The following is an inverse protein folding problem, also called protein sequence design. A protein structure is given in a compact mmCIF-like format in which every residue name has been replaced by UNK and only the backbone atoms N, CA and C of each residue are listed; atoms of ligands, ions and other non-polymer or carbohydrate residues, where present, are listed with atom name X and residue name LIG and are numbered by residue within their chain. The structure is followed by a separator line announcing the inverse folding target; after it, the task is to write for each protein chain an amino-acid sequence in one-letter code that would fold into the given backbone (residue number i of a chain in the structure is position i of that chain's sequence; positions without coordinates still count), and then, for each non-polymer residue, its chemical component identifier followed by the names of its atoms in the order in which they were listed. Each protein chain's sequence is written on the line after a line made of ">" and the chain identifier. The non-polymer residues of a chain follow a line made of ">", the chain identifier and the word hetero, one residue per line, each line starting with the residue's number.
data_IF_144401233471
#
_entry.id   IF_144401233471
#
_cell.length_a   1.000
_cell.length_b   1.000
_cell.length_c   1.000
_cell.angle_alpha   90.00
_cell.angle_beta   90.00
_cell.angle_gamma   90.00
#
_symmetry.space_group_name_H-M   'P 1'
#
loop_
_entity.id
_entity.type
_entity.pdbx_description
1 polymer ?
#
# COMPACT_ATOMS: atom_id res chain seq x y z
N UNK A 1 -3.63 53.83 3.67
CA UNK A 1 -2.48 53.30 4.89
C UNK A 1 -2.06 52.08 4.88
N UNK A 2 -2.22 50.91 3.57
CA UNK A 2 -2.48 49.41 3.05
C UNK A 2 -1.49 48.85 3.43
N UNK A 3 -0.01 49.06 3.86
CA UNK A 3 1.54 49.01 3.04
C UNK A 3 1.94 48.05 4.32
N UNK A 4 1.28 47.47 5.39
CA UNK A 4 1.77 46.61 5.95
C UNK A 4 1.21 44.91 6.27
N UNK A 5 0.39 44.75 5.75
CA UNK A 5 -0.65 43.68 5.64
C UNK A 5 -0.24 42.48 4.49
N UNK A 6 0.78 42.61 4.26
CA UNK A 6 1.25 41.92 3.12
C UNK A 6 2.12 40.59 3.46
N UNK A 7 2.36 40.06 4.40
CA UNK A 7 3.55 39.26 4.57
C UNK A 7 2.91 37.95 5.05
N UNK A 8 1.58 37.57 5.05
CA UNK A 8 1.09 36.26 5.73
C UNK A 8 0.48 35.15 4.82
N UNK A 9 1.02 35.31 3.82
CA UNK A 9 -0.10 34.06 2.83
C UNK A 9 1.12 33.87 1.54
N UNK A 10 2.42 32.99 1.79
CA UNK A 10 2.21 32.46 0.54
C UNK A 10 3.18 31.11 1.69
N UNK A 11 2.42 30.13 2.21
CA UNK A 11 3.19 28.70 2.73
C UNK A 11 2.61 27.85 1.59
N UNK A 12 3.61 27.83 0.68
CA UNK A 12 4.05 27.29 -0.40
C UNK A 12 3.92 25.56 0.15
N UNK A 13 2.62 24.99 -0.52
CA UNK A 13 2.13 23.68 -0.33
C UNK A 13 3.03 22.86 -1.05
N UNK A 14 4.18 22.70 -0.62
CA UNK A 14 4.35 21.33 -1.63
C UNK A 14 3.49 19.97 -1.37
N UNK A 15 2.69 19.74 -2.75
CA UNK A 15 2.16 18.30 -2.39
C UNK A 15 2.99 17.15 -2.78
N UNK A 16 3.48 16.72 -2.48
CA UNK A 16 4.08 15.49 -2.46
C UNK A 16 3.06 14.83 -3.34
N UNK A 17 3.42 14.46 -4.79
CA UNK A 17 2.77 13.54 -5.34
C UNK A 17 2.76 11.75 -4.90
N UNK A 18 1.59 11.66 -4.75
CA UNK A 18 1.27 10.33 -3.82
C UNK A 18 0.63 9.68 -5.04
N UNK A 19 2.20 8.90 -5.54
CA UNK A 19 1.82 7.77 -6.60
C UNK A 19 2.03 6.52 -5.90
N UNK A 20 0.28 5.71 -6.23
CA UNK A 20 0.66 4.66 -5.61
C UNK A 20 1.33 3.85 -6.94
N UNK A 21 2.02 2.86 -5.61
CA UNK A 21 2.66 1.62 -6.22
C UNK A 21 2.04 0.56 -6.63
N UNK A 22 2.63 -0.16 -7.82
CA UNK A 22 2.15 -1.38 -8.32
C UNK A 22 3.16 -2.76 -7.95
N UNK A 23 2.09 -4.12 -7.97
CA UNK A 23 3.32 -5.47 -7.66
C UNK A 23 2.34 -6.22 -9.16
N UNK A 24 3.11 -6.77 -9.71
CA UNK A 24 2.45 -8.12 -10.86
C UNK A 24 3.57 -9.25 -10.78
N UNK A 25 3.03 -10.15 -10.67
CA UNK A 25 3.76 -11.60 -10.69
C UNK A 25 3.18 -12.75 -9.39
N UNK A 26 3.76 -13.61 -8.95
CA UNK A 26 3.53 -14.77 -7.86
C UNK A 26 3.54 -13.99 -6.77
N UNK A 27 2.81 -14.52 -5.33
CA UNK A 27 2.88 -14.04 -3.74
C UNK A 27 4.14 -15.14 -4.09
N UNK A 28 5.64 -14.43 -3.11
CA UNK A 28 6.59 -14.74 -2.53
C UNK A 28 6.35 -15.29 -0.92
N UNK A 29 5.82 -14.41 -0.35
CA UNK A 29 5.41 -14.51 1.30
C UNK A 29 4.14 -13.58 1.33
N UNK A 30 3.38 -14.64 2.49
CA UNK A 30 2.21 -13.81 3.40
C UNK A 30 2.82 -13.45 4.63
N UNK A 31 2.59 -12.80 5.68
CA UNK A 31 3.17 -12.69 6.57
C UNK A 31 1.70 -11.81 7.55
N UNK A 32 1.51 -12.42 8.66
CA UNK A 32 0.40 -12.42 9.94
C UNK A 32 1.20 -12.07 10.86
N UNK A 33 1.46 -11.64 11.34
CA UNK A 33 2.40 -10.84 12.70
C UNK A 33 1.64 -11.24 14.15
N UNK A 34 1.67 -11.56 15.02
CA UNK A 34 0.87 -11.58 15.72
C UNK A 34 0.65 -10.39 17.31
N UNK A 35 2.19 -10.07 17.34
CA UNK A 35 2.59 -8.73 17.87
C UNK A 35 1.75 -7.57 18.01
N UNK A 36 1.12 -7.62 16.70
CA UNK A 36 0.36 -5.92 16.51
C UNK A 36 -1.17 -6.16 15.19
N UNK A 37 -1.06 -7.20 15.07
CA UNK A 37 -2.13 -7.92 13.87
C UNK A 37 -1.68 -7.51 12.50
N UNK A 38 -0.38 -7.18 12.16
CA UNK A 38 0.32 -6.30 10.81
C UNK A 38 -0.12 -7.52 9.95
N UNK A 39 -0.85 -7.40 8.50
CA UNK A 39 -0.91 -8.48 7.30
C UNK A 39 0.00 -7.62 6.60
N UNK A 40 0.98 -8.69 5.75
CA UNK A 40 1.64 -7.73 4.59
C UNK A 40 1.87 -9.17 3.72
N UNK A 41 2.35 -8.72 2.48
CA UNK A 41 2.40 -9.45 0.99
C UNK A 41 3.01 -8.97 0.45
N UNK A 42 4.33 -9.93 0.02
CA UNK A 42 5.62 -9.85 -0.87
C UNK A 42 5.05 -10.62 -2.24
N UNK A 43 5.23 -9.54 -3.55
CA UNK A 43 4.70 -9.91 -4.78
C UNK A 43 5.92 -9.89 -5.23
N UNK A 44 6.60 -10.69 -6.36
CA UNK A 44 7.55 -10.33 -7.16
C UNK A 44 6.99 -9.01 -8.43
N UNK A 45 7.84 -8.61 -8.93
CA UNK A 45 7.53 -7.13 -9.92
C UNK A 45 6.88 -6.06 -9.26
N UNK A 46 7.38 -5.66 -7.86
CA UNK A 46 6.98 -4.26 -7.38
C UNK A 46 7.99 -3.68 -7.99
N UNK A 47 6.93 -2.29 -8.30
CA UNK A 47 7.33 -1.04 -9.15
C UNK A 47 6.61 0.06 -8.31
N UNK A 48 7.23 1.32 -8.49
CA UNK A 48 6.42 2.58 -8.47
C UNK A 48 6.22 2.87 -7.00
N UNK A 49 6.81 2.28 -6.33
CA UNK A 49 6.64 2.80 -4.51
C UNK A 49 6.45 4.53 -4.68
N UNK A 50 5.79 4.69 -3.49
CA UNK A 50 5.66 5.90 -2.99
C UNK A 50 6.61 5.64 -2.04
N UNK A 51 7.02 7.21 -1.51
CA UNK A 51 8.37 7.64 -0.50
C UNK A 51 8.26 7.06 0.65
N UNK A 52 6.78 7.21 0.99
CA UNK A 52 6.86 6.35 2.41
C UNK A 52 7.23 4.86 2.36
N UNK A 53 6.86 4.08 1.18
CA UNK A 53 7.19 2.59 0.89
C UNK A 53 8.34 2.13 0.87
N UNK A 54 9.69 2.16 1.96
CA UNK A 54 10.61 1.49 2.09
C UNK A 54 10.96 0.24 1.86
N UNK A 55 9.91 -0.32 2.67
CA UNK A 55 9.97 -2.12 2.34
C UNK A 55 9.20 -2.30 1.01
N UNK A 56 9.62 -3.36 0.43
CA UNK A 56 9.19 -4.32 -0.79
C UNK A 56 7.84 -4.82 -0.94
N UNK A 57 6.58 -4.81 0.51
CA UNK A 57 6.25 -5.53 0.86
C UNK A 57 4.90 -4.72 0.46
N UNK A 58 3.92 -5.00 0.44
CA UNK A 58 2.53 -4.20 0.68
C UNK A 58 1.38 -4.59 1.48
N UNK A 59 0.80 -3.53 2.43
CA UNK A 59 0.16 -4.13 3.65
C UNK A 59 -1.54 -4.19 3.54
N UNK A 60 -2.20 -5.15 3.95
CA UNK A 60 -3.12 -4.89 4.15
C UNK A 60 -4.20 -3.64 4.84
N UNK A 61 -4.24 -2.69 4.77
CA UNK A 61 -4.65 -1.42 5.75
C UNK A 61 -5.29 -2.17 6.72
N UNK A 62 -6.76 -2.78 7.11
CA UNK A 62 -7.30 -2.87 8.13
C UNK A 62 -7.58 -4.47 7.58
N UNK A 63 -6.80 -5.38 8.46
CA UNK A 63 -6.68 -6.37 8.43
C UNK A 63 -8.32 -7.24 9.14
N UNK A 64 -8.93 -6.26 10.06
CA UNK A 64 -10.00 -6.75 10.57
C UNK A 64 -11.25 -6.49 10.12
N UNK A 65 -11.51 -5.69 8.87
CA UNK A 65 -12.50 -5.40 8.13
C UNK A 65 -12.33 -6.41 7.29
N UNK A 66 -13.99 -6.97 6.94
CA UNK A 66 -14.54 -7.54 5.88
C UNK A 66 -13.48 -7.53 4.78
N UNK A 67 -13.39 -6.27 4.31
CA UNK A 67 -12.44 -6.08 3.02
C UNK A 67 -10.95 -6.98 2.94
N UNK A 68 -10.72 -6.56 4.59
CA UNK A 68 -9.34 -6.94 4.70
C UNK A 68 -8.95 -8.50 4.75
N UNK A 69 -10.28 -8.98 5.59
CA UNK A 69 -10.64 -10.66 5.43
C UNK A 69 -10.72 -11.42 3.98
N UNK A 70 -11.36 -10.98 3.37
CA UNK A 70 -11.27 -10.99 1.55
C UNK A 70 -10.11 -10.80 0.84
N UNK A 71 -9.27 -10.22 1.21
CA UNK A 71 -8.22 -9.75 0.41
C UNK A 71 -7.01 -10.92 0.77
N UNK A 72 -7.10 -11.00 2.36
CA UNK A 72 -6.23 -11.97 3.12
C UNK A 72 -6.93 -13.45 2.11
N UNK A 73 -7.68 -13.49 2.07
CA UNK A 73 -8.10 -14.91 1.61
C UNK A 73 -8.19 -15.46 0.20
N UNK A 74 -7.92 -14.03 -0.68
CA UNK A 74 -8.05 -14.24 -1.93
C UNK A 74 -6.36 -14.05 -2.18
N UNK A 75 -5.27 -13.89 -1.81
CA UNK A 75 -3.89 -13.85 -1.65
C UNK A 75 -3.61 -15.62 -1.20
N UNK A 76 -4.28 -16.16 0.23
CA UNK A 76 -4.22 -17.47 0.20
C UNK A 76 -4.42 -18.05 -1.06
N UNK A 77 -5.75 -18.47 -1.45
CA UNK A 77 -6.07 -18.88 -2.57
C UNK A 77 -5.39 -18.85 -3.81
N UNK A 78 -4.64 -17.60 -4.18
CA UNK A 78 -3.64 -17.41 -5.21
C UNK A 78 -2.29 -18.05 -4.91
N UNK A 79 -2.04 -17.26 -3.83
CA UNK A 79 -0.40 -18.77 -3.64
C UNK A 79 -0.68 -19.78 -3.36
N UNK A 80 -2.02 -20.72 -2.93
CA UNK A 80 -2.12 -22.31 -3.31
C UNK A 80 -2.48 -22.48 -4.54
N UNK A 81 -2.72 -21.55 -5.33
CA UNK A 81 -3.04 -21.89 -7.00
C UNK A 81 -2.16 -21.84 -7.78
N UNK A 82 -0.81 -21.00 -7.23
CA UNK A 82 0.30 -20.42 -8.22
C UNK A 82 0.17 -19.60 -9.14
N UNK A 83 -0.90 -19.06 -8.96
CA UNK A 83 -1.30 -17.74 -9.87
C UNK A 83 -0.69 -16.52 -9.87
N UNK A 84 -0.60 -15.82 -10.72
CA UNK A 84 -0.05 -14.88 -10.68
C UNK A 84 -1.18 -13.56 -10.75
N UNK A 85 -0.93 -12.63 -10.06
CA UNK A 85 -1.27 -11.68 -9.03
C UNK A 85 -1.17 -10.41 -9.97
N UNK A 86 -2.18 -9.21 -9.63
CA UNK A 86 -1.58 -7.66 -9.49
C UNK A 86 -1.79 -7.20 -8.56
N UNK A 87 -1.55 -6.74 -8.16
CA UNK A 87 -1.86 -5.53 -6.21
C UNK A 87 -1.40 -4.42 -6.66
N UNK A 88 -2.37 -3.67 -6.50
CA UNK A 88 -2.44 -1.86 -6.53
C UNK A 88 -2.30 -1.44 -5.23
N UNK A 89 -1.49 -0.47 -4.98
CA UNK A 89 -1.07 0.20 -3.48
C UNK A 89 -2.78 1.62 -3.33
N UNK A 90 -2.59 1.99 -2.41
CA UNK A 90 -3.38 3.84 -2.18
C UNK A 90 -1.94 4.99 -2.17
N UNK A 91 -1.17 4.46 -2.44
CA UNK A 91 0.02 5.63 -2.39
C UNK A 91 0.66 6.01 -0.87
N UNK A 92 -0.09 5.70 0.18
CA UNK A 92 0.00 5.83 1.56
C UNK A 92 0.03 4.48 2.09
N UNK A 93 0.73 5.17 3.50
CA UNK A 93 1.82 4.35 4.39
C UNK A 93 0.90 4.42 5.79
N UNK A 94 -0.59 3.84 5.86
CA UNK A 94 -1.31 4.46 7.00
C UNK A 94 -1.45 3.67 8.01
N UNK A 95 -1.00 2.32 7.36
CA UNK A 95 -1.23 0.76 8.56
C UNK A 95 0.51 1.03 9.12
N UNK A 96 0.90 1.17 8.56
CA UNK A 96 2.47 1.29 8.87
C UNK A 96 3.77 1.99 8.17
N UNK A 97 4.51 2.40 8.75
CA UNK A 97 5.00 3.99 8.65
C UNK A 97 5.71 3.20 7.10
N UNK A 98 6.60 2.02 6.84
CA UNK A 98 7.65 1.92 5.85
C UNK A 98 6.79 0.72 4.62
N UNK A 99 5.52 0.73 4.78
CA UNK A 99 5.10 -0.30 4.13
C UNK A 99 3.26 0.07 3.46
N UNK A 100 3.44 0.51 1.62
CA UNK A 100 2.35 0.98 1.37
C UNK A 100 0.64 0.22 1.48
N UNK A 101 -0.35 0.41 1.98
CA UNK A 101 -1.38 -0.32 2.04
C UNK A 101 -2.24 -0.14 0.56
N UNK A 102 -2.53 -1.65 0.67
CA UNK A 102 -2.86 -2.61 -0.31
C UNK A 102 -4.31 -1.57 -1.10
N UNK A 103 -5.08 -1.18 -1.81
CA UNK A 103 -6.26 -0.55 -2.81
C UNK A 103 -6.86 -1.69 -3.45
N UNK A 104 -6.48 -2.54 -4.35
CA UNK A 104 -7.36 -3.81 -4.75
C UNK A 104 -5.76 -4.85 -5.10
N UNK A 105 -6.76 -6.29 -5.35
CA UNK A 105 -5.95 -7.23 -5.39
C UNK A 105 -6.81 -7.91 -7.11
N UNK A 106 -5.98 -8.40 -7.56
CA UNK A 106 -6.94 -8.74 -9.00
C UNK A 106 -5.98 -10.63 -9.10
N UNK A 107 -6.75 -11.16 -8.89
CA UNK A 107 -6.12 -12.48 -9.62
C UNK A 107 -5.88 -12.85 -11.42
N UNK A 108 -4.70 -13.03 -12.13
CA UNK A 108 -5.16 -13.23 -13.57
C UNK A 108 -5.48 -14.46 -13.61
N UNK A 109 -5.92 -14.51 -15.04
CA UNK A 109 -6.60 -15.40 -15.63
C UNK A 109 -5.93 -16.41 -15.86
#
# INVERSE_FOLDING_TARGET
>A
MYRKFLCFILLIVVGGSVWAGNARGKITSIIVRDSDGLVYVNVEGRANKPDCAVGNYMIIKNENSATGKRQLALLLMAQAANKVISVTGYGTCTRWPDGEDINYILVEK
#
